data_IF_985923066062
#
_entry.id   IF_985923066062
#
_cell.length_a   1.000
_cell.length_b   1.000
_cell.length_c   1.000
_cell.angle_alpha   90.00
_cell.angle_beta   90.00
_cell.angle_gamma   90.00
#
_symmetry.space_group_name_H-M   'P 1'
#
loop_
_entity.id
_entity.type
_entity.pdbx_description
1 polymer ?
#
# COMPACT_ATOMS: atom_id res chain seq x y z
N UNK A 1 -11.86 6.42 16.38
CA UNK A 1 -12.56 6.23 15.35
C UNK A 1 -12.67 5.73 14.34
N UNK A 2 -13.31 4.45 14.60
CA UNK A 2 -13.18 3.61 13.37
C UNK A 2 -14.58 3.55 12.39
N UNK A 3 -14.04 3.87 10.97
CA UNK A 3 -15.15 4.20 10.21
C UNK A 3 -16.10 2.95 9.67
N UNK A 4 -16.86 2.56 9.77
CA UNK A 4 -17.38 0.59 9.54
C UNK A 4 -17.65 0.93 8.39
N UNK A 5 -16.79 0.09 7.43
CA UNK A 5 -16.35 0.73 5.91
C UNK A 5 -17.29 -0.38 5.22
N UNK A 6 -18.21 -0.07 4.74
CA UNK A 6 -19.23 -1.10 4.16
C UNK A 6 -18.55 -1.93 2.74
N UNK A 7 -18.98 -3.26 2.37
CA UNK A 7 -17.95 -3.96 1.28
C UNK A 7 -18.37 -3.06 0.14
N UNK A 8 -17.23 -2.67 -0.77
CA UNK A 8 -17.61 -1.82 -1.76
C UNK A 8 -17.13 -2.69 -2.85
N UNK A 9 -17.81 -2.51 -3.41
CA UNK A 9 -17.21 -3.36 -5.45
C UNK A 9 -15.53 -2.37 -5.76
N UNK A 10 -15.00 -2.66 -6.61
CA UNK A 10 -13.71 -1.93 -7.17
C UNK A 10 -14.44 -0.49 -7.93
N UNK A 11 -15.68 -0.68 -8.53
CA UNK A 11 -16.61 0.17 -8.75
C UNK A 11 -16.69 1.26 -7.62
N UNK A 12 -17.36 1.18 -6.86
CA UNK A 12 -17.69 1.94 -5.95
C UNK A 12 -16.31 2.66 -5.32
N UNK A 13 -15.22 2.15 -5.10
CA UNK A 13 -14.16 2.59 -4.73
C UNK A 13 -13.21 3.65 -5.76
N UNK A 14 -13.74 3.54 -7.02
CA UNK A 14 -13.24 4.36 -8.09
C UNK A 14 -14.20 5.66 -7.55
N UNK A 15 -15.34 5.28 -7.74
CA UNK A 15 -16.61 6.71 -7.48
C UNK A 15 -16.35 7.30 -6.31
N UNK A 16 -15.79 6.27 -5.08
CA UNK A 16 -15.54 7.21 -3.93
C UNK A 16 -14.05 7.90 -3.98
N UNK A 17 -13.51 7.78 -4.93
CA UNK A 17 -11.55 7.84 -4.78
C UNK A 17 -11.55 8.67 -6.25
N UNK A 18 -12.26 9.00 -6.71
CA UNK A 18 -11.88 9.22 -8.39
C UNK A 18 -10.26 9.81 -8.43
N UNK A 19 -9.80 10.89 -7.49
CA UNK A 19 -8.35 11.73 -7.68
C UNK A 19 -7.55 10.27 -7.76
N UNK A 20 -7.52 9.12 -7.11
CA UNK A 20 -6.55 8.08 -7.52
C UNK A 20 -7.40 6.59 -8.08
N UNK A 21 -8.50 7.08 -8.55
CA UNK A 21 -9.22 6.11 -9.73
C UNK A 21 -7.70 5.19 -10.42
N UNK A 22 -8.33 3.69 -10.29
CA UNK A 22 -7.35 2.71 -10.87
C UNK A 22 -8.16 2.43 -11.82
N UNK A 23 -7.20 1.79 -13.29
CA UNK A 23 -7.54 0.95 -14.44
C UNK A 23 -8.39 -0.19 -13.86
N UNK A 24 -9.25 -0.38 -14.66
CA UNK A 24 -10.12 -1.48 -14.66
C UNK A 24 -10.24 -2.30 -16.20
N UNK A 25 -9.10 -3.42 -16.02
CA UNK A 25 -8.53 -4.33 -16.98
C UNK A 25 -8.88 -5.45 -16.88
N UNK A 26 -8.62 -6.51 -17.85
CA UNK A 26 -9.33 -7.77 -17.78
C UNK A 26 -7.48 -8.21 -16.79
N UNK A 27 -6.41 -7.88 -17.19
CA UNK A 27 -5.12 -7.91 -16.75
C UNK A 27 -5.49 -7.54 -15.31
N UNK A 28 -5.50 -6.28 -14.85
CA UNK A 28 -5.45 -5.46 -13.73
C UNK A 28 -6.64 -6.49 -12.56
N UNK A 29 -7.89 -6.79 -13.21
CA UNK A 29 -8.77 -8.08 -12.43
C UNK A 29 -7.72 -9.47 -11.87
N UNK A 30 -6.96 -9.93 -13.43
CA UNK A 30 -6.45 -10.56 -13.07
C UNK A 30 -4.91 -10.94 -11.92
N UNK A 31 -4.59 -10.21 -12.09
CA UNK A 31 -3.26 -9.23 -11.58
C UNK A 31 -3.97 -8.95 -10.04
N UNK A 32 -5.36 -8.54 -9.57
CA UNK A 32 -5.72 -8.68 -7.77
C UNK A 32 -6.04 -9.89 -7.53
N UNK A 33 -6.99 -10.55 -8.56
CA UNK A 33 -7.33 -12.04 -8.10
C UNK A 33 -5.73 -12.77 -7.75
N UNK A 34 -4.38 -12.34 -8.11
CA UNK A 34 -3.14 -13.24 -7.66
C UNK A 34 -2.65 -12.73 -7.22
N UNK A 35 -3.38 -11.69 -6.24
CA UNK A 35 -2.01 -11.31 -4.98
C UNK A 35 -2.89 -11.72 -3.91
N UNK A 36 -2.45 -12.38 -2.63
CA UNK A 36 -2.68 -13.12 -1.61
C UNK A 36 -3.55 -11.82 -1.02
N UNK A 37 -4.78 -12.88 -0.32
CA UNK A 37 -5.94 -11.92 0.32
C UNK A 37 -4.68 -11.86 2.25
N UNK A 38 -4.88 -10.67 2.85
CA UNK A 38 -4.56 -10.46 3.95
C UNK A 38 -5.62 -11.66 4.74
N UNK A 39 -4.16 -11.97 5.31
CA UNK A 39 -5.17 -13.18 6.41
C UNK A 39 -5.92 -13.05 7.47
N UNK A 40 -7.18 -13.52 7.72
CA UNK A 40 -8.23 -13.83 8.25
C UNK A 40 -8.20 -12.81 9.56
N UNK A 41 -8.29 -11.49 9.56
CA UNK A 41 -8.28 -10.73 10.17
C UNK A 41 -9.88 -10.68 11.01
N UNK A 42 -9.36 -11.61 12.12
CA UNK A 42 -10.78 -12.09 12.85
C UNK A 42 -12.20 -11.51 12.90
N UNK A 43 -12.17 -10.14 12.76
CA UNK A 43 -12.70 -9.27 12.92
C UNK A 43 -13.53 -8.45 11.68
N UNK A 44 -13.55 -8.79 10.65
CA UNK A 44 -13.42 -8.04 9.31
C UNK A 44 -14.66 -9.29 8.89
N UNK A 45 -16.12 -8.04 8.32
CA UNK A 45 -16.83 -8.09 7.81
C UNK A 45 -16.98 -9.62 6.84
N UNK A 46 -17.82 -10.99 6.96
CA UNK A 46 -17.71 -11.61 5.92
C UNK A 46 -17.83 -11.07 4.73
N UNK A 47 -18.56 -9.98 4.06
CA UNK A 47 -18.38 -10.09 2.85
C UNK A 47 -17.53 -8.48 2.20
N UNK A 48 -16.40 -8.47 2.76
CA UNK A 48 -15.30 -8.36 3.02
C UNK A 48 -14.86 -9.11 1.93
N UNK A 49 -14.99 -8.54 0.65
CA UNK A 49 -14.20 -9.77 -0.39
C UNK A 49 -12.42 -9.25 0.12
N UNK A 50 -11.56 -9.94 -0.07
CA UNK A 50 -10.04 -9.87 0.66
C UNK A 50 -9.52 -9.34 -0.96
N UNK A 51 -10.04 -8.47 -1.79
CA UNK A 51 -9.25 -8.34 -3.25
C UNK A 51 -8.12 -7.45 -3.13
N UNK A 52 -6.78 -8.22 -3.26
CA UNK A 52 -5.73 -7.68 -3.27
C UNK A 52 -5.02 -6.92 -2.26
N UNK A 53 -4.63 -8.13 -0.99
CA UNK A 53 -4.37 -7.04 0.07
C UNK A 53 -2.99 -8.29 0.54
N UNK A 54 -2.05 -7.52 -0.22
CA UNK A 54 -0.82 -8.83 0.09
C UNK A 54 0.52 -7.79 0.29
N UNK A 55 0.64 -7.74 1.46
CA UNK A 55 2.35 -7.22 1.60
C UNK A 55 2.56 -9.15 1.60
N UNK A 56 3.08 -9.86 0.44
CA UNK A 56 3.37 -11.14 0.18
C UNK A 56 4.36 -11.46 1.04
N UNK A 57 4.43 -12.04 1.81
CA UNK A 57 5.70 -12.68 2.96
C UNK A 57 6.47 -13.00 1.63
N UNK A 58 8.09 -13.08 2.33
CA UNK A 58 8.90 -13.60 1.49
C UNK A 58 8.75 -14.87 2.11
N UNK A 59 8.53 -15.91 1.42
CA UNK A 59 8.37 -17.12 1.65
C UNK A 59 9.43 -18.13 0.99
N UNK A 60 10.79 -18.47 1.97
CA UNK A 60 11.67 -19.59 1.76
C UNK A 60 11.31 -20.72 2.80
N UNK A 61 9.90 -20.56 3.24
CA UNK A 61 10.17 -22.05 4.22
C UNK A 61 8.11 -22.23 4.67
N UNK A 62 7.92 -22.57 3.81
CA UNK A 62 6.38 -22.43 3.87
C UNK A 62 5.98 -23.74 3.60
N UNK A 63 6.52 -24.99 4.33
CA UNK A 63 5.68 -26.43 4.17
C UNK A 63 5.13 -26.52 4.96
N UNK A 64 4.54 -25.74 5.71
CA UNK A 64 3.70 -25.65 7.49
C UNK A 64 2.34 -25.42 7.05
N UNK A 65 1.94 -24.97 6.22
CA UNK A 65 0.48 -24.48 5.40
C UNK A 65 0.36 -24.86 4.54
N UNK A 66 0.81 -26.06 3.76
CA UNK A 66 0.37 -26.82 2.89
C UNK A 66 -0.65 -25.93 1.31
N UNK A 67 -0.65 -24.52 1.57
CA UNK A 67 -1.30 -23.92 0.37
C UNK A 67 -0.27 -23.14 -0.44
N UNK A 68 0.34 -24.34 -1.15
CA UNK A 68 1.70 -23.23 -1.98
C UNK A 68 0.71 -22.38 -2.64
N UNK A 69 1.06 -21.14 -3.14
CA UNK A 69 0.38 -19.97 -3.71
C UNK A 69 0.26 -21.08 -5.17
N UNK A 70 -0.24 -21.19 -5.87
CA UNK A 70 -0.75 -21.47 -7.57
C UNK A 70 0.24 -20.60 -8.00
N UNK A 71 1.29 -21.32 -8.81
CA UNK A 71 2.30 -21.25 -9.05
C UNK A 71 1.84 -19.93 -10.07
N UNK A 72 2.32 -18.90 -10.67
CA UNK A 72 2.06 -17.87 -11.20
C UNK A 72 2.09 -17.97 -12.45
N UNK A 73 1.32 -17.64 -13.77
CA UNK A 73 1.74 -17.93 -15.23
C UNK A 73 2.76 -16.52 -15.46
N UNK A 74 3.06 -15.96 -14.41
CA UNK A 74 3.94 -14.94 -14.95
C UNK A 74 5.00 -15.33 -14.16
N UNK A 75 6.23 -16.06 -15.18
CA UNK A 75 7.48 -16.38 -15.81
C UNK A 75 8.47 -15.33 -16.05
N UNK A 76 9.97 -15.34 -15.96
CA UNK A 76 10.31 -14.84 -16.41
C UNK A 76 10.86 -14.92 -18.12
N UNK A 77 10.74 -16.15 -18.59
CA UNK A 77 9.74 -16.21 -20.20
C UNK A 77 8.98 -15.49 -20.31
N UNK A 78 8.00 -15.78 -19.95
CA UNK A 78 6.62 -14.78 -20.13
C UNK A 78 7.05 -13.04 -20.23
N UNK A 79 7.50 -12.87 -19.30
CA UNK A 79 7.99 -10.98 -19.43
C UNK A 79 9.08 -11.06 -20.58
N UNK A 80 10.00 -11.75 -21.09
CA UNK A 80 10.28 -11.93 -22.20
C UNK A 80 9.89 -11.78 -23.22
N UNK A 81 8.72 -12.64 -22.99
CA UNK A 81 8.01 -12.73 -24.63
C UNK A 81 7.14 -11.44 -24.46
N UNK A 82 6.85 -11.18 -23.42
CA UNK A 82 6.00 -9.75 -23.48
C UNK A 82 6.24 -8.28 -24.15
N UNK A 83 7.71 -8.56 -23.82
CA UNK A 83 8.55 -7.35 -24.61
C UNK A 83 9.81 -8.03 -25.62
N UNK A 84 9.53 -9.46 -25.69
CA UNK A 84 10.22 -9.28 -26.80
C UNK A 84 9.78 -8.58 -28.35
N UNK A 85 10.44 -9.62 -29.58
CA UNK A 85 10.23 -9.21 -30.95
C UNK A 85 8.84 -10.08 -31.52
N UNK A 86 7.78 -10.04 -30.50
CA UNK A 86 6.65 -11.56 -30.90
C UNK A 86 6.00 -10.91 -29.89
N UNK A 87 6.01 -10.55 -29.18
CA UNK A 87 5.19 -9.79 -27.95
C UNK A 87 4.27 -8.77 -28.35
N UNK A 88 3.33 -8.56 -27.49
CA UNK A 88 1.88 -7.74 -27.47
C UNK A 88 2.73 -6.01 -26.79
N UNK A 89 3.99 -5.99 -25.87
CA UNK A 89 4.38 -4.88 -25.72
C UNK A 89 5.60 -4.85 -26.80
N UNK A 90 5.61 -5.53 -27.67
CA UNK A 90 6.33 -4.94 -28.94
C UNK A 90 5.73 -3.22 -29.26
N UNK A 91 6.54 -2.60 -28.71
CA UNK A 91 6.82 -1.47 -28.74
C UNK A 91 7.24 -1.53 -30.55
N UNK A 92 6.90 -1.43 -31.69
CA UNK A 92 7.40 -1.61 -33.04
C UNK A 92 8.28 -0.41 -33.31
N UNK A 93 9.39 -0.90 -33.27
CA UNK A 93 10.27 0.33 -33.02
C UNK A 93 10.74 1.21 -34.25
N UNK A 94 9.97 0.60 -35.00
CA UNK A 94 10.67 1.41 -36.52
C UNK A 94 9.43 2.48 -36.75
N UNK A 95 8.40 2.56 -36.66
CA UNK A 95 7.15 3.29 -36.72
C UNK A 95 7.19 3.94 -35.63
N UNK A 96 7.39 4.14 -34.09
CA UNK A 96 7.14 4.48 -33.32
C UNK A 96 8.71 5.51 -32.77
N UNK A 97 9.91 4.77 -32.76
CA UNK A 97 10.96 5.28 -32.49
C UNK A 97 11.74 6.65 -33.61
N UNK A 98 10.85 6.51 -34.86
CA UNK A 98 11.25 7.85 -35.73
C UNK A 98 10.58 8.77 -34.57
N UNK A 99 9.36 8.84 -34.04
CA UNK A 99 9.16 9.95 -33.14
C UNK A 99 9.49 9.63 -32.20
N UNK A 100 10.83 10.66 -31.54
CA UNK A 100 11.39 10.62 -30.47
C UNK A 100 10.43 10.91 -29.15
N UNK A 101 9.50 11.36 -29.23
CA UNK A 101 8.30 12.50 -28.83
C UNK A 101 7.35 11.68 -28.27
N UNK A 102 7.78 10.02 -27.38
CA UNK A 102 6.56 9.33 -26.78
C UNK A 102 6.41 10.30 -25.46
N UNK A 103 5.52 10.68 -24.99
CA UNK A 103 5.13 11.55 -23.73
C UNK A 103 4.11 10.79 -23.02
N UNK A 104 5.15 9.67 -22.24
CA UNK A 104 4.40 8.19 -21.41
C UNK A 104 3.27 9.56 -20.46
N UNK A 105 3.60 10.81 -19.98
CA UNK A 105 2.35 11.35 -19.29
C UNK A 105 1.31 11.37 -19.86
N UNK A 106 1.35 12.37 -21.03
CA UNK A 106 0.33 12.65 -21.99
C UNK A 106 -0.37 11.51 -22.67
N UNK A 107 -0.02 10.69 -22.64
CA UNK A 107 -0.57 8.91 -23.24
C UNK A 107 -1.03 8.36 -21.98
N UNK A 108 -0.66 8.78 -20.53
CA UNK A 108 -1.82 8.56 -19.13
C UNK A 108 -2.53 9.33 -18.72
N UNK A 109 -2.39 10.72 -19.11
CA UNK A 109 -3.95 11.54 -18.33
C UNK A 109 -4.78 11.50 -19.73
N UNK A 110 -4.56 10.80 -21.09
CA UNK A 110 -5.54 10.46 -22.14
C UNK A 110 -6.13 9.74 -21.63
N UNK A 111 -5.58 8.72 -21.50
CA UNK A 111 -6.13 6.79 -21.10
C UNK A 111 -7.33 7.06 -19.46
N UNK A 112 -6.16 8.21 -18.59
CA UNK A 112 -7.17 8.50 -17.68
C UNK A 112 -8.41 9.27 -17.62
N UNK A 113 -8.54 10.53 -18.57
CA UNK A 113 -9.43 10.74 -19.06
C UNK A 113 -10.51 10.23 -19.64
N UNK A 114 -10.43 9.48 -20.66
CA UNK A 114 -11.16 8.43 -21.54
C UNK A 114 -11.70 7.69 -20.16
N UNK A 115 -11.03 7.12 -19.02
CA UNK A 115 -11.86 6.31 -18.27
C UNK A 115 -12.59 7.10 -17.60
N UNK A 116 -12.48 8.15 -16.75
CA UNK A 116 -12.81 8.87 -16.43
C UNK A 116 -14.44 9.23 -17.15
N UNK A 117 -14.31 9.73 -18.09
CA UNK A 117 -15.33 10.26 -19.50
C UNK A 117 -16.39 8.84 -19.74
N UNK A 118 -16.01 7.87 -19.45
CA UNK A 118 -16.82 6.98 -19.28
C UNK A 118 -17.64 6.33 -17.90
N UNK A 119 -17.00 6.92 -16.98
CA UNK A 119 -17.79 6.45 -15.57
C UNK A 119 -18.54 7.74 -15.39
N UNK A 120 -18.22 8.85 -15.71
CA UNK A 120 -19.43 10.21 -16.05
C UNK A 120 -20.52 9.42 -16.79
N UNK A 121 -20.12 9.20 -18.26
CA UNK A 121 -21.35 8.78 -18.83
C UNK A 121 -22.41 7.42 -18.30
N UNK A 122 -21.88 6.40 -17.81
CA UNK A 122 -22.73 5.84 -17.31
C UNK A 122 -23.53 5.71 -15.68
N UNK A 123 -23.00 7.16 -14.94
CA UNK A 123 -23.39 7.50 -14.06
C UNK A 123 -24.62 8.32 -14.23
N UNK A 124 -24.35 9.09 -15.05
CA UNK A 124 -25.50 10.02 -15.88
C UNK A 124 -27.20 9.36 -16.47
N UNK A 125 -27.10 8.35 -16.49
CA UNK A 125 -28.67 7.68 -17.09
C UNK A 125 -29.26 7.29 -15.94
N UNK A 126 -30.19 7.47 -15.38
CA UNK A 126 -31.43 7.75 -14.41
C UNK A 126 -32.45 8.77 -14.67
N UNK A 127 -31.92 9.71 -15.19
CA UNK A 127 -33.24 10.76 -15.13
C UNK A 127 -33.91 10.94 -16.52
N UNK A 128 -35.06 9.91 -16.54
CA UNK A 128 -36.16 9.92 -17.52
C UNK A 128 -35.63 10.18 -18.90
N UNK A 129 -35.30 8.44 -19.39
CA UNK A 129 -35.12 8.48 -20.89
C UNK A 129 -36.78 7.75 -21.52
N UNK A 130 -37.50 9.13 -21.83
CA UNK A 130 -38.76 8.60 -22.66
C UNK A 130 -37.96 7.07 -23.33
N UNK A 131 -39.35 6.36 -23.13
CA UNK A 131 -39.30 5.19 -23.49
C UNK A 131 -39.60 4.66 -25.22
N UNK A 132 -38.74 5.61 -25.80
CA UNK A 132 -39.32 5.52 -27.32
C UNK A 132 -38.35 6.07 -28.67
N UNK A 133 -36.95 5.87 -27.83
CA UNK A 133 -35.64 6.12 -28.81
C UNK A 133 -34.82 5.46 -28.40
N UNK A 134 -34.91 4.27 -28.11
CA UNK A 134 -33.53 3.40 -27.44
C UNK A 134 -33.78 2.20 -28.35
N UNK A 135 -34.48 1.93 -29.32
CA UNK A 135 -34.30 1.21 -30.65
C UNK A 135 -34.14 1.36 -31.56
N UNK A 136 -33.76 2.38 -31.61
CA UNK A 136 -33.34 2.85 -33.22
C UNK A 136 -31.55 3.11 -33.35
N UNK A 137 -30.71 2.15 -32.49
CA UNK A 137 -29.40 1.63 -32.82
C UNK A 137 -28.89 0.59 -32.75
N UNK A 138 -30.00 -0.73 -32.57
CA UNK A 138 -29.68 -1.71 -33.63
C UNK A 138 -29.37 -1.82 -35.26
N UNK A 139 -28.03 -1.59 -35.18
CA UNK A 139 -27.78 -1.87 -36.14
C UNK A 139 -27.01 -2.88 -36.05
N UNK A 140 -27.69 -4.06 -36.97
CA UNK A 140 -27.23 -5.33 -37.31
C UNK A 140 -25.60 -6.21 -37.13
N UNK A 141 -24.92 -5.66 -36.35
CA UNK A 141 -23.66 -5.73 -37.00
C UNK A 141 -23.25 -6.22 -35.50
N UNK A 142 -23.62 -6.86 -34.41
CA UNK A 142 -23.16 -7.37 -33.30
C UNK A 142 -23.46 -8.87 -33.33
N UNK A 143 -23.56 -9.73 -34.34
CA UNK A 143 -23.27 -11.21 -34.87
C UNK A 143 -22.51 -11.04 -35.09
N UNK A 144 -21.16 -10.69 -35.30
CA UNK A 144 -19.47 -11.15 -35.55
C UNK A 144 -19.33 -11.60 -33.86
N UNK A 145 -19.12 -13.88 -34.54
CA UNK A 145 -18.64 -13.89 -33.33
C UNK A 145 -16.71 -14.03 -32.99
N UNK A 146 -16.28 -13.13 -33.95
CA UNK A 146 -14.95 -12.87 -34.30
C UNK A 146 -14.51 -11.73 -33.13
N UNK A 147 -15.21 -11.18 -33.12
CA UNK A 147 -15.24 -9.66 -31.89
C UNK A 147 -15.08 -10.42 -30.52
N UNK A 148 -15.13 -11.61 -29.82
CA UNK A 148 -14.81 -12.09 -28.87
C UNK A 148 -13.42 -13.08 -28.92
N UNK A 149 -13.05 -13.17 -29.97
CA UNK A 149 -11.75 -14.00 -30.30
C UNK A 149 -10.69 -13.02 -30.61
N UNK A 150 -10.80 -11.55 -29.91
CA UNK A 150 -10.10 -10.36 -29.80
C UNK A 150 -9.14 -11.05 -28.66
N UNK A 151 -7.79 -11.19 -28.94
CA UNK A 151 -6.74 -11.64 -28.15
C UNK A 151 -6.98 -10.61 -26.93
N UNK A 152 -6.36 -10.86 -25.95
CA UNK A 152 -6.07 -10.18 -24.81
C UNK A 152 -5.67 -8.66 -25.21
N UNK A 153 -6.57 -7.61 -24.99
CA UNK A 153 -5.78 -5.91 -25.53
C UNK A 153 -5.27 -5.44 -24.60
N UNK A 154 -3.62 -6.24 -24.59
CA UNK A 154 -2.52 -6.31 -23.73
C UNK A 154 -2.16 -4.65 -24.53
N UNK A 155 -2.22 -3.70 -23.59
CA UNK A 155 -1.46 -2.54 -23.81
C UNK A 155 -0.45 -2.40 -22.93
N UNK A 156 0.56 -1.66 -23.92
CA UNK A 156 2.44 -1.49 -23.16
C UNK A 156 2.44 -0.71 -21.94
N UNK A 157 1.05 0.70 -22.17
CA UNK A 157 1.43 1.31 -20.82
C UNK A 157 0.55 1.40 -19.66
N UNK A 158 -0.94 0.64 -19.78
CA UNK A 158 -1.13 0.42 -18.28
C UNK A 158 -0.40 -0.93 -17.43
N UNK A 159 -0.46 -1.83 -18.31
CA UNK A 159 -0.12 -3.18 -18.23
C UNK A 159 1.31 -3.84 -17.86
N UNK A 160 2.25 -3.27 -18.32
CA UNK A 160 3.95 -3.19 -17.96
C UNK A 160 3.61 -2.93 -16.75
N UNK A 161 3.10 -1.65 -16.23
CA UNK A 161 3.16 -0.73 -15.07
C UNK A 161 2.42 -1.49 -13.95
N UNK A 162 1.34 -1.88 -14.02
CA UNK A 162 0.82 -2.88 -13.23
C UNK A 162 1.60 -4.26 -12.64
N UNK A 163 2.62 -4.46 -13.73
CA UNK A 163 2.99 -5.79 -13.95
C UNK A 163 4.42 -5.41 -12.73
N UNK A 164 5.05 -4.05 -12.87
CA UNK A 164 6.16 -3.88 -11.93
C UNK A 164 5.30 -3.71 -10.37
N UNK A 165 4.16 -3.14 -10.12
CA UNK A 165 3.22 -2.97 -9.29
C UNK A 165 3.22 -4.30 -8.07
N UNK A 166 2.80 -4.77 -9.22
CA UNK A 166 2.25 -6.56 -8.58
C UNK A 166 3.71 -7.34 -8.26
N UNK A 167 4.80 -7.22 -8.92
CA UNK A 167 6.21 -7.60 -8.31
C UNK A 167 6.45 -7.12 -7.18
N UNK A 168 6.42 -6.05 -6.56
CA UNK A 168 6.41 -5.31 -5.38
C UNK A 168 5.69 -5.85 -4.79
N UNK A 169 4.72 -5.86 -4.90
CA UNK A 169 3.21 -6.50 -3.95
C UNK A 169 3.28 -8.15 -3.32
N UNK A 170 4.11 -9.14 -4.34
CA UNK A 170 4.53 -10.23 -4.63
C UNK A 170 5.79 -10.11 -4.01
N UNK A 171 6.28 -9.29 -4.02
CA UNK A 171 7.95 -9.66 -3.64
C UNK A 171 8.72 -10.59 -4.40
N UNK A 172 7.86 -10.65 -6.02
CA UNK A 172 8.57 -11.20 -6.90
C UNK A 172 9.79 -10.66 -7.50
N UNK A 173 11.02 -10.26 -7.02
CA UNK A 173 12.41 -9.30 -6.99
C UNK A 173 12.74 -9.39 -8.60
N UNK A 174 13.26 -10.57 -8.80
CA UNK A 174 14.00 -10.94 -9.94
C UNK A 174 12.37 -10.56 -11.12
N UNK A 175 11.86 -10.95 -10.85
CA UNK A 175 10.59 -10.42 -12.15
C UNK A 175 10.49 -9.29 -12.25
N UNK A 176 10.36 -8.29 -11.22
CA UNK A 176 10.16 -6.78 -10.95
C UNK A 176 11.66 -6.33 -11.99
N UNK A 177 13.01 -6.34 -11.09
CA UNK A 177 13.95 -6.01 -11.60
C UNK A 177 14.04 -5.93 -13.55
N UNK A 178 13.43 -7.69 -13.75
CA UNK A 178 13.67 -8.01 -15.10
C UNK A 178 12.26 -6.99 -16.23
N UNK A 179 11.30 -7.07 -15.39
CA UNK A 179 10.38 -6.17 -15.86
C UNK A 179 10.72 -4.13 -15.96
N UNK A 180 11.54 -3.90 -15.15
CA UNK A 180 11.67 -2.59 -14.87
C UNK A 180 13.15 -2.55 -16.00
N UNK A 181 13.89 -3.15 -16.37
CA UNK A 181 14.93 -2.94 -17.28
C UNK A 181 14.03 -3.32 -18.76
N UNK A 182 13.62 -3.68 -19.01
CA UNK A 182 12.37 -4.03 -20.16
C UNK A 182 12.06 -2.81 -20.10
N UNK A 183 11.12 -2.28 -19.38
CA UNK A 183 10.53 -1.20 -19.55
C UNK A 183 11.40 0.50 -19.63
N UNK A 184 12.88 0.31 -19.10
CA UNK A 184 13.42 1.61 -19.34
C UNK A 184 13.63 1.35 -20.64
N UNK A 185 14.52 0.15 -21.52
CA UNK A 185 14.78 0.23 -22.91
C UNK A 185 13.44 0.22 -23.55
N UNK A 186 12.41 0.35 -23.49
CA UNK A 186 11.12 0.99 -24.56
C UNK A 186 10.68 1.79 -24.00
N UNK A 187 10.71 2.51 -22.66
CA UNK A 187 10.61 3.72 -22.10
C UNK A 187 11.62 4.69 -21.79
N UNK A 188 12.56 5.46 -22.83
CA UNK A 188 13.84 5.35 -21.94
C UNK A 188 13.34 7.05 -20.72
N UNK A 189 12.44 7.58 -21.77
CA UNK A 189 12.02 9.28 -20.94
C UNK A 189 11.25 8.39 -19.55
N UNK A 190 10.70 7.36 -19.34
CA UNK A 190 10.43 7.05 -17.53
C UNK A 190 10.70 7.46 -16.49
N UNK A 191 11.72 7.31 -16.78
CA UNK A 191 13.19 7.36 -15.67
C UNK A 191 13.19 9.11 -15.34
N UNK A 192 13.00 9.80 -15.98
CA UNK A 192 12.60 11.24 -16.10
C UNK A 192 11.61 11.74 -15.81
N UNK A 193 10.59 11.01 -16.49
CA UNK A 193 9.04 12.02 -16.82
C UNK A 193 8.49 12.06 -15.32
N UNK A 194 8.08 13.09 -14.88
CA UNK A 194 7.88 13.34 -13.73
C UNK A 194 5.74 13.71 -14.20
N UNK A 195 5.34 13.18 -13.35
CA UNK A 195 3.89 13.36 -12.98
C UNK A 195 3.37 13.90 -11.81
N UNK A 196 2.21 14.29 -11.63
CA UNK A 196 0.91 14.17 -10.29
C UNK A 196 0.99 12.76 -9.74
N UNK A 197 0.95 12.59 -8.48
CA UNK A 197 0.71 11.26 -7.80
C UNK A 197 -0.68 10.66 -8.43
N UNK A 198 -1.54 11.48 -8.87
CA UNK A 198 -3.02 10.58 -9.25
C UNK A 198 -3.08 9.87 -10.89
N UNK A 199 -2.41 10.69 -11.87
CA UNK A 199 -1.66 9.82 -12.69
C UNK A 199 -1.01 8.97 -12.54
N UNK A 200 0.28 8.75 -11.81
CA UNK A 200 0.81 7.46 -11.45
C UNK A 200 -0.36 6.43 -10.77
N UNK A 201 -1.00 6.78 -9.67
CA UNK A 201 -1.81 5.87 -9.23
C UNK A 201 -3.16 5.25 -9.88
N UNK A 202 -3.12 5.95 -11.34
CA UNK A 202 -4.35 5.44 -11.95
C UNK A 202 -3.75 3.54 -12.53
N UNK A 203 -2.09 3.57 -12.54
CA UNK A 203 -1.97 2.00 -12.89
C UNK A 203 -1.46 1.64 -11.43
N UNK A 204 -1.28 1.73 -10.79
CA UNK A 204 -1.48 0.84 -9.47
C UNK A 204 -3.15 -0.12 -9.47
N UNK A 205 -2.19 -1.27 -8.63
CA UNK A 205 -2.89 -2.62 -8.41
C UNK A 205 -3.06 -2.64 -6.66
N UNK A 206 -4.20 -1.59 -6.43
CA UNK A 206 -4.22 -1.87 -5.12
C UNK A 206 -5.98 -1.05 -4.56
N UNK A 207 -6.11 -2.18 -3.68
CA UNK A 207 -7.78 -2.22 -3.63
C UNK A 207 -8.06 -1.53 -1.85
N UNK A 208 -7.17 -1.27 -1.10
CA UNK A 208 -6.50 -0.94 0.34
C UNK A 208 -7.47 0.27 0.33
N UNK A 209 -8.93 0.36 0.83
CA UNK A 209 -9.78 1.13 1.01
C UNK A 209 -8.89 2.59 1.94
N UNK A 210 -8.28 2.39 3.37
CA UNK A 210 -7.48 3.57 3.85
C UNK A 210 -6.65 3.67 3.08
N UNK A 211 -5.45 3.26 1.88
CA UNK A 211 -4.66 3.73 1.15
C UNK A 211 -4.83 4.47 0.26
N UNK A 212 -5.65 3.71 -0.43
CA UNK A 212 -6.72 5.41 -1.40
C UNK A 212 -7.25 6.49 -1.04
N UNK A 213 -7.96 6.09 0.03
CA UNK A 213 -8.22 7.54 0.72
C UNK A 213 -6.78 8.47 0.92
N UNK A 214 -6.26 7.53 1.84
CA UNK A 214 -4.80 8.62 1.99
C UNK A 214 -4.23 9.19 1.02
N UNK A 215 -4.07 8.36 -0.62
CA UNK A 215 -3.67 8.80 -1.84
C UNK A 215 -4.17 9.68 -2.31
N UNK A 216 -5.58 9.66 -1.77
CA UNK A 216 -6.55 10.83 -2.22
C UNK A 216 -5.96 12.44 -1.75
N UNK A 217 -6.02 12.22 -0.34
CA UNK A 217 -5.55 13.33 0.24
C UNK A 217 -4.42 13.59 -0.15
N UNK A 218 -3.41 13.14 -0.19
CA UNK A 218 -1.62 13.13 -1.40
C UNK A 218 -1.80 13.99 -2.59
N UNK A 219 -3.06 13.48 -3.33
CA UNK A 219 -3.52 13.63 -4.66
C UNK A 219 -4.13 15.16 -4.53
N UNK A 220 -4.23 15.95 -3.28
CA UNK A 220 -5.01 17.30 -3.40
C UNK A 220 -4.63 18.31 -4.39
N UNK A 221 -5.81 18.75 -4.86
CA UNK A 221 -5.57 19.93 -6.11
C UNK A 221 -4.56 21.12 -5.14
N UNK A 222 -4.88 21.44 -4.30
CA UNK A 222 -3.74 22.34 -3.92
C UNK A 222 -2.17 22.03 -3.58
N UNK A 223 -1.97 20.93 -3.67
CA UNK A 223 -0.53 20.73 -3.20
C UNK A 223 -0.15 19.12 -3.61
N UNK A 224 -0.56 18.63 -5.07
CA UNK A 224 -0.88 17.45 -5.43
C UNK A 224 1.26 17.48 -6.11
N UNK A 225 1.91 16.83 -5.64
CA UNK A 225 3.53 16.96 -5.88
C UNK A 225 3.46 15.90 -6.96
N UNK A 226 4.18 16.84 -7.92
CA UNK A 226 5.11 15.63 -9.18
C UNK A 226 6.16 15.49 -8.91
N UNK A 227 5.94 13.59 -9.19
CA UNK A 227 7.09 12.67 -8.87
C UNK A 227 7.41 12.09 -10.12
N UNK A 228 8.56 11.75 -10.16
CA UNK A 228 9.42 11.14 -11.41
C UNK A 228 8.64 9.40 -11.11
N UNK A 229 8.26 8.48 -12.24
CA UNK A 229 7.91 6.98 -12.13
C UNK A 229 8.79 6.39 -10.78
N UNK A 230 10.06 6.26 -10.91
CA UNK A 230 11.10 5.48 -10.31
C UNK A 230 10.73 5.91 -9.21
N UNK A 231 10.63 7.21 -8.44
CA UNK A 231 10.16 7.71 -7.22
C UNK A 231 8.96 7.46 -7.23
N UNK A 232 7.54 7.19 -7.79
CA UNK A 232 6.56 6.32 -7.16
C UNK A 232 6.48 5.08 -7.19
N UNK A 233 7.25 4.52 -7.81
CA UNK A 233 7.58 2.87 -7.23
C UNK A 233 8.62 2.94 -6.27
N UNK A 234 9.46 3.17 -5.74
CA UNK A 234 9.78 3.28 -4.00
C UNK A 234 9.03 3.74 -3.18
N UNK A 235 7.95 4.89 -3.34
CA UNK A 235 7.11 5.37 -2.28
C UNK A 235 5.99 4.25 -2.21
N UNK A 236 5.63 3.17 -3.11
CA UNK A 236 5.08 2.11 -3.36
C UNK A 236 5.61 1.06 -2.58
N UNK A 237 7.07 0.84 -2.72
CA UNK A 237 7.68 -0.37 -1.59
C UNK A 237 8.09 0.07 -0.22
N UNK A 238 7.79 1.56 -0.11
CA UNK A 238 7.71 2.01 1.53
C UNK A 238 6.29 1.72 1.81
N UNK A 239 5.07 1.61 1.16
CA UNK A 239 3.94 1.52 1.76
C UNK A 239 4.32 0.09 1.61
N UNK A 240 4.59 -0.57 1.36
CA UNK A 240 4.95 -2.55 1.51
C UNK A 240 5.84 -2.83 2.54
N UNK A 241 6.94 -2.26 3.12
CA UNK A 241 7.72 -1.97 4.13
C UNK A 241 8.74 -3.24 3.03
N UNK A 242 9.17 -2.86 2.14
CA UNK A 242 9.53 -4.04 1.16
C UNK A 242 11.51 -2.94 0.98
N UNK A 243 12.40 -3.00 1.94
CA UNK A 243 13.49 -2.45 1.56
C UNK A 243 13.98 -3.68 0.43
N UNK A 244 13.90 -4.68 0.25
CA UNK A 244 14.64 -5.33 -1.41
C UNK A 244 13.91 -4.75 -2.51
N UNK A 245 12.47 -4.34 -2.32
CA UNK A 245 12.17 -4.06 -3.53
C UNK A 245 12.86 -2.25 -3.51
N UNK A 246 12.66 -2.27 -3.16
CA UNK A 246 13.51 -0.72 -3.20
C UNK A 246 14.79 -0.30 -3.36
N UNK A 247 15.57 -1.79 -3.17
CA UNK A 247 16.87 -2.22 -3.18
C UNK A 247 17.03 -2.73 -5.26
N UNK A 248 15.94 -2.66 -5.50
CA UNK A 248 16.19 -3.50 -7.06
C UNK A 248 15.47 -2.23 -8.24
N UNK A 249 14.63 -1.17 -7.45
CA UNK A 249 14.00 -0.11 -8.23
C UNK A 249 15.29 0.97 -8.50
N UNK A 250 16.24 0.98 -7.00
CA UNK A 250 16.83 2.20 -7.06
C UNK A 250 18.38 1.77 -8.00
N UNK A 251 18.47 0.27 -7.98
CA UNK A 251 19.84 -0.30 -9.28
C UNK A 251 19.40 -0.06 -9.83
N UNK A 252 18.32 -0.47 -10.54
CA UNK A 252 17.65 -0.29 -12.00
C UNK A 252 18.22 1.54 -12.92
N UNK A 253 16.95 2.16 -11.98
CA UNK A 253 17.03 3.89 -11.82
C UNK A 253 18.19 4.52 -11.48
N UNK A 254 18.88 3.64 -11.54
CA UNK A 254 20.25 4.23 -10.38
C UNK A 254 20.95 5.62 -10.76
N UNK A 255 20.72 6.03 -12.07
CA UNK A 255 21.09 7.62 -12.81
C UNK A 255 20.12 8.48 -12.74
N UNK A 256 18.62 7.69 -12.41
CA UNK A 256 17.84 8.92 -12.29
C UNK A 256 17.17 9.01 -10.64
N UNK A 257 17.21 8.54 -10.06
CA UNK A 257 16.71 8.14 -8.57
C UNK A 257 17.42 7.61 -7.82
N UNK A 258 18.05 8.55 -6.78
CA UNK A 258 18.35 8.17 -5.22
C UNK A 258 17.57 8.06 -4.26
N UNK A 259 18.15 6.91 -3.10
CA UNK A 259 17.67 6.75 -1.56
C UNK A 259 17.32 8.33 -0.95
N UNK A 260 18.36 9.09 -1.05
CA UNK A 260 17.91 10.38 -0.31
C UNK A 260 17.03 10.94 -0.51
N UNK A 261 17.21 11.21 -1.82
CA UNK A 261 15.73 11.97 -2.64
C UNK A 261 14.43 11.36 -2.24
N UNK A 262 14.28 10.24 -2.04
CA UNK A 262 13.04 9.11 -1.99
C UNK A 262 13.04 9.82 -0.19
N UNK A 263 13.88 9.46 0.66
CA UNK A 263 13.38 9.58 1.90
C UNK A 263 13.03 11.00 2.64
N UNK A 264 13.90 11.74 2.06
CA UNK A 264 13.90 13.22 2.34
C UNK A 264 12.70 13.49 1.40
N UNK A 265 11.90 13.16 0.96
CA UNK A 265 10.82 13.78 0.31
C UNK A 265 9.63 13.43 0.84
N UNK A 266 9.81 12.09 0.79
CA UNK A 266 8.49 11.35 2.27
C UNK A 266 8.80 12.06 3.52
N UNK A 267 9.80 12.08 4.05
CA UNK A 267 9.92 13.19 5.12
C UNK A 267 9.15 14.66 4.88
N UNK A 268 9.84 15.18 3.89
CA UNK A 268 8.61 16.28 4.15
C UNK A 268 7.53 16.24 3.30
N UNK A 269 6.98 15.17 3.17
CA UNK A 269 5.46 14.86 3.02
C UNK A 269 5.00 14.35 3.83
N UNK A 270 4.21 15.33 4.46
CA UNK A 270 3.44 14.79 5.59
C UNK A 270 2.31 13.69 4.97
N UNK A 271 1.71 14.08 4.10
CA UNK A 271 0.35 12.77 3.55
C UNK A 271 0.79 11.69 3.25
N UNK A 272 2.58 11.68 2.59
CA UNK A 272 3.00 10.87 2.24
C UNK A 272 3.11 9.63 2.88
N UNK A 273 4.32 9.88 4.27
CA UNK A 273 4.41 9.54 5.74
C UNK A 273 3.21 9.05 6.32
N UNK A 274 2.33 9.80 6.35
CA UNK A 274 0.96 9.17 6.79
C UNK A 274 0.38 7.55 6.04
N UNK A 275 0.23 8.15 4.93
CA UNK A 275 -0.10 7.02 3.98
C UNK A 275 1.00 5.52 4.28
N UNK A 276 2.63 5.90 4.43
CA UNK A 276 3.16 4.77 4.75
C UNK A 276 2.76 4.57 6.54
N UNK A 277 2.48 4.98 7.33
CA UNK A 277 1.79 4.54 8.68
C UNK A 277 0.71 3.74 8.67
N UNK A 278 -0.55 4.11 7.36
CA UNK A 278 -1.43 3.75 7.93
C UNK A 278 -1.68 2.63 6.89
N UNK A 279 -0.24 1.94 6.11
CA UNK A 279 -0.62 1.05 5.55
C UNK A 279 0.68 -0.75 6.93
N UNK A 280 0.93 -0.24 8.04
CA UNK A 280 1.51 -0.79 9.06
C UNK A 280 0.38 -1.83 9.54
N UNK A 281 -0.55 -1.07 9.94
CA UNK A 281 -1.68 -2.39 10.33
C UNK A 281 -2.15 -3.64 9.18
N UNK A 282 -1.58 -3.30 8.36
CA UNK A 282 -1.67 -4.37 7.11
C UNK A 282 -0.42 -5.39 7.00
N UNK A 283 0.14 -4.83 7.19
CA UNK A 283 1.68 -5.67 7.36
C UNK A 283 1.49 -6.99 8.16
N UNK A 284 1.04 -8.20 8.13
CA UNK A 284 0.58 -8.98 8.83
C UNK A 284 2.08 -10.24 8.60
N UNK A 285 1.96 -10.96 9.58
CA UNK A 285 2.61 -12.48 9.70
C UNK A 285 3.11 -13.00 8.78
N UNK A 286 4.13 -13.50 8.50
CA UNK A 286 5.45 -14.34 9.54
C UNK A 286 6.23 -13.31 10.54
N UNK A 287 6.89 -13.84 11.42
CA UNK A 287 7.62 -13.33 12.66
C UNK A 287 8.84 -12.66 11.66
N UNK A 288 8.91 -12.73 10.49
CA UNK A 288 9.73 -12.06 9.66
C UNK A 288 9.76 -10.34 9.18
N UNK A 289 8.38 -10.52 9.59
CA UNK A 289 7.72 -8.66 9.43
C UNK A 289 8.32 -7.67 10.32
N UNK A 290 8.09 -7.74 11.58
CA UNK A 290 9.04 -6.66 12.33
C UNK A 290 10.43 -6.46 11.49
N UNK A 291 11.28 -7.57 11.29
CA UNK A 291 12.70 -6.88 10.75
C UNK A 291 12.44 -6.41 9.92
N UNK A 292 11.17 -6.54 8.89
CA UNK A 292 11.27 -5.48 7.48
C UNK A 292 11.15 -4.20 7.70
N UNK A 293 9.73 -4.23 9.05
CA UNK A 293 9.42 -2.51 9.50
C UNK A 293 10.99 -1.79 10.12
N UNK A 294 11.43 -2.37 10.92
CA UNK A 294 12.85 -2.20 11.66
C UNK A 294 13.89 -1.37 10.65
N UNK A 295 14.05 -2.21 9.41
CA UNK A 295 15.19 -2.40 8.25
C UNK A 295 14.69 -0.89 7.52
N UNK A 296 13.54 -0.29 7.72
CA UNK A 296 12.95 0.52 6.86
C UNK A 296 13.03 2.16 7.32
N UNK A 297 12.84 1.92 8.99
CA UNK A 297 12.87 2.61 10.09
C UNK A 297 14.36 3.26 10.29
N UNK A 298 15.20 2.34 10.48
CA UNK A 298 16.89 2.44 10.11
C UNK A 298 17.17 3.07 8.95
N UNK A 299 16.85 3.12 7.82
CA UNK A 299 16.77 3.79 6.26
C UNK A 299 17.09 4.88 6.84
N UNK A 300 15.67 5.39 7.93
CA UNK A 300 15.42 6.86 8.04
C UNK A 300 16.82 7.38 8.63
N UNK A 301 17.05 6.66 9.79
CA UNK A 301 18.29 7.12 10.14
C UNK A 301 19.53 7.49 9.83
N UNK A 302 20.03 6.58 8.80
CA UNK A 302 20.78 6.19 8.09
C UNK A 302 21.27 7.67 6.50
N UNK A 303 20.32 8.02 6.75
CA UNK A 303 20.23 9.08 5.95
C UNK A 303 20.60 10.50 6.45
N UNK A 304 19.76 10.36 7.88
CA UNK A 304 20.13 11.73 8.77
C UNK A 304 18.44 12.62 8.46
N UNK A 305 17.38 11.13 8.31
CA UNK A 305 16.17 12.02 7.94
C UNK A 305 15.28 11.34 9.21
N UNK A 306 15.86 11.93 10.45
CA UNK A 306 15.16 11.07 11.52
C UNK A 306 13.34 11.19 11.52
N UNK A 307 12.33 10.44 11.94
CA UNK A 307 10.87 10.96 11.62
C UNK A 307 10.54 11.41 12.85
N UNK A 308 9.83 12.40 12.53
CA UNK A 308 9.22 13.29 13.49
C UNK A 308 8.60 12.97 14.37
N UNK A 309 8.74 11.86 15.27
CA UNK A 309 8.15 11.70 16.19
C UNK A 309 7.14 12.30 17.42
N UNK A 310 7.36 13.25 17.69
CA UNK A 310 6.35 14.58 17.64
C UNK A 310 5.23 14.45 17.51
N UNK A 311 5.35 14.95 16.40
CA UNK A 311 4.02 15.11 14.64
C UNK A 311 3.71 13.37 14.92
N UNK A 312 3.99 12.00 14.74
CA UNK A 312 3.55 11.27 14.32
C UNK A 312 2.70 10.58 15.75
N UNK A 313 3.37 10.89 16.91
CA UNK A 313 3.08 10.41 18.02
C UNK A 313 3.55 8.76 18.74
N UNK A 314 4.83 8.54 17.88
CA UNK A 314 5.49 7.20 17.93
C UNK A 314 4.62 6.23 16.64
N UNK A 315 5.06 5.58 16.23
CA UNK A 315 5.51 4.26 15.51
C UNK A 315 4.53 3.57 15.36
N UNK A 316 4.97 2.66 16.84
CA UNK A 316 4.18 1.55 17.31
C UNK A 316 2.89 1.53 17.39
N UNK A 317 2.00 2.98 17.88
CA UNK A 317 0.56 3.32 17.83
C UNK A 317 -0.10 3.11 16.96
N UNK A 318 0.35 2.81 15.43
CA UNK A 318 -0.26 2.30 14.04
C UNK A 318 -0.42 0.88 13.59
N UNK A 319 0.36 0.22 14.60
CA UNK A 319 -0.15 -1.14 14.99
C UNK A 319 -0.81 -2.08 15.41
N UNK A 320 -1.70 -2.30 15.43
CA UNK A 320 -3.17 -2.85 16.27
C UNK A 320 -3.16 -4.01 15.82
N UNK A 321 -2.73 -4.58 14.84
CA UNK A 321 -2.92 -6.05 13.92
C UNK A 321 -2.18 -6.81 14.69
N UNK A 322 -0.70 -6.83 14.92
CA UNK A 322 0.27 -7.93 15.27
C UNK A 322 1.20 -7.47 16.27
N UNK A 323 0.89 -8.12 17.57
CA UNK A 323 2.06 -7.88 19.02
C UNK A 323 3.42 -7.79 18.87
N UNK A 324 3.49 -8.93 17.79
CA UNK A 324 5.06 -8.80 17.63
C UNK A 324 5.75 -7.39 17.12
N UNK A 325 5.32 -7.10 16.15
CA UNK A 325 5.55 -5.51 15.16
C UNK A 325 5.63 -4.53 15.86
N UNK A 326 4.66 -4.57 16.82
CA UNK A 326 3.84 -3.50 17.54
C UNK A 326 4.99 -3.49 18.87
N UNK A 327 5.73 -4.82 19.42
CA UNK A 327 6.50 -4.47 20.62
C UNK A 327 8.19 -4.63 19.78
N UNK A 328 8.10 -5.18 19.20
CA UNK A 328 9.65 -5.03 18.67
C UNK A 328 9.62 -3.80 18.16
N UNK A 329 8.76 -3.12 17.00
CA UNK A 329 8.78 -1.12 16.90
C UNK A 329 8.87 -0.40 18.21
N UNK A 330 7.99 -0.98 19.16
CA UNK A 330 7.95 -0.06 20.53
C UNK A 330 9.51 0.07 21.07
N UNK A 331 10.22 -1.31 21.09
CA UNK A 331 11.32 -1.51 21.94
C UNK A 331 12.39 -1.07 21.22
N UNK A 332 12.76 -0.93 19.81
CA UNK A 332 14.01 -1.26 19.25
C UNK A 332 13.86 0.08 18.60
N UNK A 333 12.71 0.56 18.51
CA UNK A 333 12.61 2.24 17.73
C UNK A 333 11.74 3.08 18.37
N UNK A 334 10.99 3.18 19.02
CA UNK A 334 10.42 4.15 19.69
C UNK A 334 10.94 4.37 21.04
N UNK A 335 11.15 3.78 21.45
CA UNK A 335 11.75 3.78 22.84
C UNK A 335 12.80 4.40 23.66
N UNK A 336 14.40 4.11 22.19
CA UNK A 336 14.87 4.99 22.49
C UNK A 336 15.21 6.29 21.83
N UNK A 337 14.27 6.50 20.45
CA UNK A 337 14.18 7.51 19.55
C UNK A 337 13.14 8.70 20.53
N UNK A 338 12.29 8.12 21.41
CA UNK A 338 11.27 9.30 22.22
C UNK A 338 12.01 9.95 23.24
N UNK A 339 12.06 11.24 23.49
CA UNK A 339 12.81 11.92 24.64
C UNK A 339 11.93 11.52 26.21
N UNK A 340 12.77 11.10 27.19
CA UNK A 340 11.80 11.08 28.31
C UNK A 340 10.72 11.94 28.94
N UNK A 341 11.69 13.22 28.49
CA UNK A 341 10.74 14.48 28.30
C UNK A 341 9.20 14.95 27.80
N UNK A 342 8.51 14.31 27.40
CA UNK A 342 7.96 14.40 26.38
C UNK A 342 6.33 14.54 27.08
N UNK A 343 5.88 15.72 25.93
CA UNK A 343 4.26 15.84 25.94
C UNK A 343 3.56 14.53 26.65
N UNK A 344 3.04 14.85 27.59
CA UNK A 344 1.86 13.55 28.61
C UNK A 344 0.78 13.18 27.10
N UNK A 345 0.47 14.38 26.76
CA UNK A 345 -0.26 13.65 25.76
C UNK A 345 0.11 12.48 24.66
N UNK A 346 1.20 12.37 24.44
CA UNK A 346 2.40 11.38 23.49
C UNK A 346 2.28 10.22 24.42
N UNK A 347 2.79 10.32 25.95
CA UNK A 347 2.84 9.22 26.32
C UNK A 347 1.88 8.62 26.84
N UNK A 348 0.89 9.06 27.32
CA UNK A 348 -0.76 8.04 26.84
C UNK A 348 -1.46 7.63 25.49
N UNK A 349 -0.90 8.11 24.83
CA UNK A 349 -1.24 7.68 23.27
C UNK A 349 -0.27 6.27 23.11
N UNK A 350 0.85 6.03 23.26
CA UNK A 350 1.92 4.84 23.62
C UNK A 350 1.09 4.24 24.76
N UNK A 351 0.96 4.89 25.92
CA UNK A 351 0.33 3.91 27.55
C UNK A 351 -1.23 3.08 27.05
N UNK A 352 -1.60 4.23 26.02
CA UNK A 352 -3.14 3.78 25.63
C UNK A 352 -2.88 1.98 24.69
N UNK A 353 -2.02 2.37 24.09
CA UNK A 353 -1.84 1.01 22.97
C UNK A 353 -0.75 -0.34 23.36
N UNK A 354 -0.42 0.38 24.85
CA UNK A 354 0.54 -0.55 25.28
C UNK A 354 -0.89 -1.42 26.49
N UNK A 355 -1.73 -0.94 26.94
CA UNK A 355 -3.12 -1.24 27.46
C UNK A 355 -4.00 -2.27 26.21
N UNK A 356 -4.26 -1.91 25.47
CA UNK A 356 -4.84 -2.45 24.59
C UNK A 356 -4.13 -3.83 24.70
N UNK A 357 -2.98 -3.76 23.70
CA UNK A 357 -2.30 -5.12 23.67
C UNK A 357 -2.08 -5.96 25.26
N UNK A 358 -1.75 -5.52 26.35
CA UNK A 358 -2.11 -6.32 27.93
C UNK A 358 -3.79 -6.68 28.09
N UNK A 359 -4.57 -5.85 27.96
CA UNK A 359 -5.95 -6.50 27.39
C UNK A 359 -6.27 -7.63 26.99
N UNK A 360 -5.62 -7.83 25.48
CA UNK A 360 -5.29 -8.96 24.57
C UNK A 360 -4.75 -10.04 25.22
N UNK A 361 -4.08 -9.65 26.22
CA UNK A 361 -2.83 -10.94 27.00
C UNK A 361 -1.93 -11.01 27.10
N UNK A 362 -1.09 -9.90 26.77
CA UNK A 362 0.67 -9.37 26.60
C UNK A 362 0.55 -8.77 27.62
N UNK A 363 0.72 -9.27 28.78
CA UNK A 363 0.75 -8.75 30.27
C UNK A 363 2.74 -8.56 30.39
N UNK A 364 3.49 -8.88 29.49
CA UNK A 364 4.59 -8.51 29.29
C UNK A 364 4.66 -7.25 29.44
N UNK A 365 4.09 -6.33 28.74
CA UNK A 365 4.30 -4.90 28.11
C UNK A 365 3.69 -3.98 29.49
N UNK A 366 3.29 -4.26 30.75
CA UNK A 366 3.34 -4.07 31.59
C UNK A 366 4.55 -3.17 32.02
N UNK A 367 5.65 -4.35 32.48
CA UNK A 367 6.65 -4.01 32.75
C UNK A 367 7.20 -3.14 32.56
N UNK A 368 7.49 -2.75 31.14
CA UNK A 368 8.03 -2.11 29.93
C UNK A 368 7.00 -0.72 30.00
N UNK A 369 5.92 -0.37 30.25
CA UNK A 369 4.93 0.70 30.53
C UNK A 369 5.62 1.39 31.56
N UNK A 370 5.89 0.28 33.18
CA UNK A 370 6.32 0.43 34.15
C UNK A 370 7.63 1.42 33.92
N UNK A 371 8.20 0.43 33.35
CA UNK A 371 10.04 1.31 33.60
C UNK A 371 10.29 2.48 32.24
N UNK A 372 9.33 2.47 31.19
CA UNK A 372 9.64 3.96 30.75
C UNK A 372 8.26 5.29 31.46
N UNK A 373 7.56 4.79 32.22
CA UNK A 373 6.81 5.79 32.76
C UNK A 373 5.40 6.13 31.70
N UNK A 374 4.97 5.22 30.86
CA UNK A 374 3.73 5.35 30.10
C UNK A 374 2.49 4.58 30.86
N UNK A 375 2.18 4.92 32.22
CA UNK A 375 1.14 4.71 32.93
C UNK A 375 0.77 6.15 34.07
N UNK A 376 1.00 7.09 33.23
CA UNK A 376 1.04 8.56 34.00
C UNK A 376 -0.77 8.79 33.80
N UNK A 377 -1.45 8.42 33.25
CA UNK A 377 -2.78 8.67 32.84
C UNK A 377 -3.66 7.86 33.51
N UNK A 378 -4.23 8.34 34.64
CA UNK A 378 -5.08 7.80 35.40
C UNK A 378 -6.20 6.98 34.94
N UNK A 379 -6.58 6.90 33.79
CA UNK A 379 -7.70 6.91 32.70
C UNK A 379 -6.97 5.26 32.44
N UNK A 380 -6.27 5.21 32.01
CA UNK A 380 -5.44 4.11 31.43
C UNK A 380 -4.89 2.97 32.61
N UNK A 381 -4.48 3.52 33.79
CA UNK A 381 -4.05 2.84 35.11
C UNK A 381 -5.46 2.28 35.23
N UNK A 382 -6.78 2.88 35.28
CA UNK A 382 -8.08 2.50 36.25
C UNK A 382 -8.39 1.07 35.02
N UNK A 383 -8.35 1.59 33.73
CA UNK A 383 -8.71 0.29 32.69
C UNK A 383 -7.91 -0.99 33.22
N UNK A 384 -6.73 -0.45 33.34
CA UNK A 384 -5.68 -1.97 33.69
C UNK A 384 -6.57 -2.36 34.55
N UNK A 385 -6.41 -1.81 35.78
CA UNK A 385 -6.79 -2.25 37.05
C UNK A 385 -8.02 -3.13 36.91
N UNK A 386 -9.44 -2.23 36.52
CA UNK A 386 -10.32 -3.33 36.06
C UNK A 386 -10.11 -4.64 35.26
N UNK A 387 -9.38 -4.64 34.26
CA UNK A 387 -9.36 -5.62 33.39
C UNK A 387 -8.41 -6.74 34.07
N UNK A 388 -7.45 -6.11 35.14
CA UNK A 388 -6.86 -7.20 35.71
C UNK A 388 -7.86 -8.48 37.10
N UNK A 389 -8.56 -7.42 37.63
CA UNK A 389 -9.68 -7.40 38.45
C UNK A 389 -10.61 -8.51 37.84
N UNK A 390 -11.09 -8.83 36.72
CA UNK A 390 -12.10 -8.99 35.99
C UNK A 390 -11.40 -10.60 35.65
N UNK A 391 -10.35 -10.75 35.41
CA UNK A 391 -9.53 -11.96 34.62
C UNK A 391 -9.23 -12.78 36.55
N UNK A 392 -8.82 -11.73 37.50
CA UNK A 392 -8.89 -12.23 39.04
C UNK A 392 -7.24 -12.21 39.13
N UNK A 393 -6.56 -11.64 38.15
CA UNK A 393 -4.75 -11.29 38.40
C UNK A 393 -4.64 -10.02 39.42
N UNK A 394 -4.44 -10.70 40.91
CA UNK A 394 -4.45 -10.13 41.94
C UNK A 394 -3.05 -9.45 42.08
N UNK A 395 -1.79 -10.50 41.33
CA UNK A 395 -0.79 -9.69 41.15
C UNK A 395 -0.33 -8.21 40.31
N UNK A 396 -1.20 -8.73 39.31
CA UNK A 396 -1.41 -7.26 38.39
C UNK A 396 -1.85 -6.01 39.28
N UNK A 397 -2.88 -6.63 39.65
CA UNK A 397 -3.83 -5.33 40.88
C UNK A 397 -2.91 -5.02 41.57
N UNK A 398 -2.34 -5.47 42.88
CA UNK A 398 -1.33 -5.04 43.78
C UNK A 398 0.12 -4.25 42.80
N UNK A 399 0.07 -4.28 41.67
CA UNK A 399 1.36 -4.07 40.78
C UNK A 399 0.73 -2.48 40.86
N UNK A 400 0.16 -2.11 40.27
CA UNK A 400 -0.45 -1.27 39.70
C UNK A 400 -1.31 -0.41 40.72
N UNK A 401 -1.52 -0.83 42.26
CA UNK A 401 -2.07 0.00 43.15
C UNK A 401 -0.96 0.91 43.66
N UNK A 402 0.94 0.06 44.00
CA UNK A 402 1.77 0.59 44.25
C UNK A 402 2.12 1.93 43.36
N UNK A 403 1.46 2.16 42.03
CA UNK A 403 1.56 3.61 41.78
C UNK A 403 0.80 4.35 42.38
N UNK A 404 -0.53 4.09 42.02
CA UNK A 404 -1.29 5.14 42.94
C UNK A 404 -0.98 6.01 44.40
N UNK A 405 0.18 5.58 44.58
CA UNK A 405 0.89 6.12 45.97
C UNK A 405 1.39 7.32 45.69
N UNK A 406 1.82 7.17 44.22
CA UNK A 406 2.52 8.31 43.64
C UNK A 406 2.02 9.72 43.06
N UNK A 407 0.46 9.42 43.15
CA UNK A 407 -0.36 10.72 42.41
C UNK A 407 -1.45 10.87 43.46
#
# INVERSE_FOLDING_TARGET
>A
MTARFLGFSPKDINEQYPRVAQIQSHLSFYLKARVPPLPDIADLPKDWHPFAAGIAPPWPNSESSGMSAAPSMLSARFIDWLFGKKGPFRWDAAERRADSDFDVVAELRKMRKRELDKEAYMSGEDDEFDDESLYALDSDDDDDPDRWQAAPNWRLLPDALLLAHFFIRTTQLDLLERTLVHLQSALPTLATASAPVSVWSFCMLDNRTLLRYSLSELASPSEEPSITYPTFLCLLALFDWSKPALDVILRVFSDSTHMWTVISWIHSSLPAFSCMLDTLDLVTSPPSTSARVLEILDLFHQYDVPIDLEYFKGISPSITSSYRIFYDVLVHYDLPNVPRSLDPCRQSWIGKAMVDWVCKGHIELVDVALEHEYLLDADIVQRLCTFAAERGDWGLVAKLAALEIYY
#
